data_IF_781782665482
#
_entry.id   IF_781782665482
#
_cell.length_a   1.000
_cell.length_b   1.000
_cell.length_c   1.000
_cell.angle_alpha   90.00
_cell.angle_beta   90.00
_cell.angle_gamma   90.00
#
_symmetry.space_group_name_H-M   'P 1'
#
loop_
_entity.id
_entity.type
_entity.pdbx_description
1 polymer ?
#
# COMPACT_ATOMS: atom_id res chain seq x y z
N UNK A 1 51.72 22.40 53.77
CA UNK A 1 52.24 20.82 53.27
C UNK A 1 50.67 20.52 53.19
N UNK A 2 50.23 20.45 52.12
CA UNK A 2 50.05 19.49 51.07
C UNK A 2 48.83 19.03 50.49
N UNK A 3 47.79 19.17 49.26
CA UNK A 3 48.54 19.03 47.75
C UNK A 3 47.41 19.58 47.06
N UNK A 4 47.75 20.72 45.79
CA UNK A 4 46.77 20.85 44.90
C UNK A 4 46.12 19.75 44.13
N UNK A 5 44.89 20.38 44.13
CA UNK A 5 43.83 19.42 43.42
C UNK A 5 44.00 19.17 41.50
N UNK A 6 44.41 17.82 41.76
CA UNK A 6 44.54 17.78 40.53
C UNK A 6 43.58 18.00 39.20
N UNK A 7 44.28 18.52 38.24
CA UNK A 7 43.33 18.76 36.68
C UNK A 7 43.90 17.35 35.73
N UNK A 8 43.04 16.38 35.51
CA UNK A 8 43.53 15.74 34.40
C UNK A 8 41.78 14.52 34.30
N UNK A 9 41.07 14.93 33.26
CA UNK A 9 40.80 14.50 31.68
C UNK A 9 41.10 13.44 31.68
N UNK A 10 39.94 13.04 30.80
CA UNK A 10 39.63 11.21 30.63
C UNK A 10 38.58 10.34 31.45
N UNK A 11 37.43 10.06 30.64
CA UNK A 11 37.21 9.64 29.34
C UNK A 11 36.01 9.95 28.99
N UNK A 12 36.25 10.24 27.44
CA UNK A 12 34.93 10.29 26.69
C UNK A 12 34.06 9.28 26.77
N UNK A 13 33.04 8.52 27.54
CA UNK A 13 32.25 7.63 27.05
C UNK A 13 30.88 7.60 25.86
N UNK A 14 31.38 8.10 24.78
CA UNK A 14 30.83 8.06 23.62
C UNK A 14 30.44 5.76 23.67
N UNK A 15 29.37 6.00 23.68
CA UNK A 15 28.94 4.75 22.79
C UNK A 15 29.46 4.93 21.43
N UNK A 16 30.26 4.36 21.20
CA UNK A 16 29.98 4.45 19.51
C UNK A 16 29.53 2.52 19.30
N UNK A 17 28.16 2.73 18.87
CA UNK A 17 27.22 1.98 18.63
C UNK A 17 27.05 2.10 17.64
N UNK A 18 27.15 2.01 16.66
CA UNK A 18 26.75 2.41 15.16
C UNK A 18 25.26 1.34 14.95
N UNK A 19 24.12 1.63 15.30
CA UNK A 19 23.09 0.93 15.11
C UNK A 19 22.81 1.14 13.77
N UNK A 20 23.91 0.11 12.57
CA UNK A 20 22.84 -0.61 11.30
C UNK A 20 21.76 -1.03 11.14
N UNK A 21 21.02 -0.21 12.03
CA UNK A 21 19.50 -0.59 11.44
C UNK A 21 19.97 -0.13 9.75
N UNK A 22 19.36 -0.98 8.76
CA UNK A 22 19.48 -0.93 7.39
C UNK A 22 18.27 -0.01 7.68
N UNK A 23 18.43 1.35 7.29
CA UNK A 23 17.50 2.25 7.14
C UNK A 23 16.59 1.71 5.84
N UNK A 24 15.80 1.09 5.73
CA UNK A 24 14.61 0.53 5.16
C UNK A 24 14.17 2.45 4.85
N UNK A 25 14.20 3.00 4.18
CA UNK A 25 13.95 4.18 3.53
C UNK A 25 12.52 3.96 2.88
N UNK A 26 11.25 3.92 3.61
CA UNK A 26 9.82 3.91 3.27
C UNK A 26 9.23 4.69 2.39
N UNK A 27 10.25 4.54 1.54
CA UNK A 27 9.80 5.70 -0.01
C UNK A 27 9.13 4.58 -0.67
N UNK A 28 8.05 3.58 -0.11
CA UNK A 28 6.90 3.10 -0.31
C UNK A 28 5.32 2.92 -0.38
N UNK A 29 4.63 2.63 -0.77
CA UNK A 29 3.70 2.84 0.18
C UNK A 29 3.34 2.51 1.15
N UNK A 30 2.39 2.89 2.37
CA UNK A 30 2.31 1.94 3.51
C UNK A 30 1.34 0.79 3.17
N UNK A 31 0.89 -0.10 4.18
CA UNK A 31 -0.09 -0.91 4.13
C UNK A 31 -1.33 -0.73 3.96
N UNK A 32 -1.47 0.24 4.40
CA UNK A 32 -2.68 0.88 4.67
C UNK A 32 -3.41 1.37 3.28
N UNK A 33 -2.38 2.22 2.48
CA UNK A 33 -2.66 2.88 0.62
C UNK A 33 -2.96 1.17 0.02
N UNK A 34 -1.82 0.32 0.30
CA UNK A 34 -2.05 -0.77 -0.70
C UNK A 34 -3.98 -1.16 -0.74
N UNK A 35 -3.71 -1.67 0.68
CA UNK A 35 -5.42 -2.35 0.99
C UNK A 35 -6.56 -0.86 0.18
N UNK A 36 -5.79 0.29 0.74
CA UNK A 36 -7.05 0.85 0.32
C UNK A 36 -7.29 1.10 -1.28
N UNK A 37 -5.62 0.99 -2.46
CA UNK A 37 -5.96 0.79 -3.70
C UNK A 37 -6.25 -0.74 -4.16
N UNK A 38 -6.38 -1.90 -3.72
CA UNK A 38 -6.71 -3.13 -3.98
C UNK A 38 -8.38 -3.37 -3.72
N UNK A 39 -8.70 -2.29 -2.71
CA UNK A 39 -10.21 -2.30 -2.80
C UNK A 39 -10.93 -1.67 -3.68
N UNK A 40 -9.98 -0.35 -4.41
CA UNK A 40 -10.52 0.54 -5.40
C UNK A 40 -10.42 -0.57 -6.92
N UNK A 41 -9.14 -0.77 -6.93
CA UNK A 41 -9.35 -2.35 -7.94
C UNK A 41 -10.22 -3.12 -8.21
N UNK A 42 -10.64 -3.70 -6.94
CA UNK A 42 -11.68 -4.87 -6.78
C UNK A 42 -13.16 -4.24 -7.02
N UNK A 43 -13.37 -2.70 -6.73
CA UNK A 43 -14.71 -2.38 -6.90
C UNK A 43 -14.97 -1.69 -8.89
N UNK A 44 -13.32 -1.83 -9.07
CA UNK A 44 -13.53 -1.14 -10.70
C UNK A 44 -13.09 -2.28 -11.47
N UNK A 45 -13.12 -3.33 -10.83
CA UNK A 45 -13.17 -5.06 -11.16
C UNK A 45 -12.35 -5.65 -12.35
N UNK A 46 -11.12 -4.67 -11.89
CA UNK A 46 -9.39 -5.05 -12.66
C UNK A 46 -8.68 -6.20 -12.08
N UNK A 47 -8.82 -6.45 -10.71
CA UNK A 47 -8.74 -7.59 -10.54
C UNK A 47 -8.92 -8.76 -11.03
N UNK A 48 -8.11 -9.27 -11.35
CA UNK A 48 -8.44 -10.93 -12.04
C UNK A 48 -8.80 -11.72 -11.17
N UNK A 49 -9.61 -12.66 -11.51
CA UNK A 49 -10.04 -13.89 -10.71
C UNK A 49 -9.11 -15.15 -10.51
N UNK A 50 -7.96 -15.18 -11.53
CA UNK A 50 -7.27 -15.82 -12.00
C UNK A 50 -5.44 -15.53 -12.23
N UNK A 51 -4.68 -16.21 -12.01
CA UNK A 51 -3.25 -15.66 -11.67
C UNK A 51 -2.62 -15.47 -13.21
N UNK A 52 -3.41 -16.73 -14.27
CA UNK A 52 -3.39 -16.70 -15.83
C UNK A 52 -4.12 -15.98 -16.99
N UNK A 53 -5.38 -15.34 -16.30
CA UNK A 53 -5.49 -14.56 -17.34
C UNK A 53 -5.24 -12.98 -17.34
N UNK A 54 -3.83 -12.55 -17.57
CA UNK A 54 -3.72 -11.24 -17.40
C UNK A 54 -3.43 -10.87 -18.32
N UNK A 55 -3.22 -9.65 -19.28
CA UNK A 55 -4.29 -8.71 -18.43
C UNK A 55 -6.10 -9.02 -18.50
N UNK A 56 -6.81 -8.49 -17.61
CA UNK A 56 -8.50 -9.03 -17.78
C UNK A 56 -8.78 -8.58 -18.84
N UNK A 57 -9.82 -9.22 -19.56
CA UNK A 57 -10.55 -8.63 -20.79
C UNK A 57 -11.56 -7.92 -20.32
N UNK A 58 -12.02 -6.86 -21.01
CA UNK A 58 -13.20 -5.89 -20.81
C UNK A 58 -14.79 -6.57 -20.18
N UNK A 59 -14.90 -8.20 -21.04
CA UNK A 59 -16.04 -8.46 -20.45
C UNK A 59 -15.69 -9.26 -18.56
N UNK A 60 -14.63 -9.39 -18.03
CA UNK A 60 -14.37 -10.15 -17.73
C UNK A 60 -14.35 -8.75 -16.29
N UNK A 61 -13.69 -7.42 -16.77
CA UNK A 61 -14.17 -6.37 -15.57
C UNK A 61 -15.35 -6.41 -16.00
N UNK A 62 -16.07 -6.32 -16.25
CA UNK A 62 -18.28 -6.44 -16.32
C UNK A 62 -18.22 -7.30 -15.71
N UNK A 63 -18.05 -8.27 -15.84
CA UNK A 63 -18.55 -9.51 -14.53
C UNK A 63 -18.00 -9.18 -13.32
N UNK A 64 -16.86 -9.12 -13.12
CA UNK A 64 -16.22 -8.38 -11.38
C UNK A 64 -16.34 -7.19 -10.64
N UNK A 65 -17.10 -6.87 -11.59
CA UNK A 65 -18.28 -5.27 -11.22
C UNK A 65 -19.06 -5.46 -10.71
N UNK A 66 -19.72 -6.62 -11.61
CA UNK A 66 -21.63 -7.43 -11.34
C UNK A 66 -21.06 -8.13 -9.93
N UNK A 67 -20.14 -8.82 -9.53
CA UNK A 67 -20.12 -9.58 -8.73
C UNK A 67 -19.39 -8.63 -7.37
N UNK A 68 -19.13 -7.70 -7.25
CA UNK A 68 -18.64 -7.03 -6.36
C UNK A 68 -19.85 -6.18 -6.04
N UNK A 69 -20.77 -5.53 -6.97
CA UNK A 69 -21.78 -5.23 -6.76
C UNK A 69 -22.77 -5.77 -5.97
N UNK A 70 -23.65 -7.52 -6.19
CA UNK A 70 -24.13 -8.53 -5.27
C UNK A 70 -23.12 -8.34 -4.05
N UNK A 71 -22.21 -7.92 -4.05
CA UNK A 71 -20.94 -8.81 -2.94
C UNK A 71 -21.30 -7.31 -1.49
N UNK A 72 -21.47 -6.07 -1.90
CA UNK A 72 -21.25 -4.73 -1.58
C UNK A 72 -22.52 -4.19 -1.56
N UNK A 73 -23.71 -4.78 -1.94
CA UNK A 73 -25.10 -4.86 -1.70
C UNK A 73 -25.74 -3.30 -2.24
N UNK A 74 -25.37 -2.70 -3.42
CA UNK A 74 -25.78 -1.04 -3.51
C UNK A 74 -26.51 -0.85 -5.04
N UNK A 75 -27.80 -0.28 -5.24
CA UNK A 75 -27.71 0.05 -6.68
C UNK A 75 -27.34 1.05 -7.10
N UNK A 76 -25.62 1.75 -6.55
CA UNK A 76 -25.49 2.75 -6.90
C UNK A 76 -23.96 2.24 -7.83
N UNK A 77 -23.53 0.98 -7.41
CA UNK A 77 -21.95 0.58 -7.81
C UNK A 77 -22.69 -0.62 -9.02
N UNK A 78 -23.50 -0.79 -9.48
CA UNK A 78 -24.18 -1.17 -10.65
C UNK A 78 -24.88 0.10 -11.87
N UNK A 79 -25.11 1.34 -11.41
CA UNK A 79 -25.14 2.27 -12.04
C UNK A 79 -23.92 2.99 -12.76
N UNK A 80 -23.29 2.60 -12.04
CA UNK A 80 -21.37 3.55 -12.17
C UNK A 80 -21.02 2.29 -13.06
N UNK A 81 -21.20 0.88 -12.97
CA UNK A 81 -20.30 0.16 -13.48
C UNK A 81 -21.02 -0.14 -15.05
N UNK A 82 -22.69 0.13 -15.14
CA UNK A 82 -22.97 0.33 -16.36
C UNK A 82 -22.61 1.56 -17.34
N UNK A 83 -22.50 3.09 -16.88
CA UNK A 83 -22.19 3.94 -17.43
C UNK A 83 -20.70 3.47 -18.11
N UNK A 84 -19.95 3.11 -17.34
CA UNK A 84 -18.51 2.90 -17.75
C UNK A 84 -18.39 1.74 -18.40
N UNK A 85 -19.09 0.81 -18.54
CA UNK A 85 -19.33 -0.54 -19.88
C UNK A 85 -19.28 0.24 -20.95
N UNK A 86 -20.70 0.99 -20.93
CA UNK A 86 -21.06 2.13 -22.25
C UNK A 86 -19.73 2.66 -22.70
N UNK A 87 -19.29 3.54 -21.76
CA UNK A 87 -18.57 4.10 -22.36
C UNK A 87 -16.95 3.35 -22.93
N UNK A 88 -16.90 2.41 -23.02
CA UNK A 88 -15.55 1.47 -22.99
C UNK A 88 -15.95 0.88 -24.94
N UNK A 89 -17.20 0.93 -25.15
CA UNK A 89 -17.77 0.31 -26.31
C UNK A 89 -18.21 1.63 -27.57
N UNK A 90 -17.63 2.19 -27.27
CA UNK A 90 -17.38 3.58 -28.48
C UNK A 90 -15.76 3.94 -28.49
#
# INVERSE_FOLDING_TARGET
MKLLTAIAVAALSLPFGATAFAQSNPSGLTRAEVIAQLKQAQAEGVVPTSNNDYPPTAREIARNRQIYAIQHGGDGAVKTAADQAAAASN
#
